data_IF_841397542241
#
_entry.id   IF_841397542241
#
_cell.length_a   1.000
_cell.length_b   1.000
_cell.length_c   1.000
_cell.angle_alpha   90.00
_cell.angle_beta   90.00
_cell.angle_gamma   90.00
#
_symmetry.space_group_name_H-M   'P 1'
#
loop_
_entity.id
_entity.type
_entity.pdbx_description
1 polymer ?
#
# COMPACT_ATOMS: atom_id res chain seq x y z
N UNK A 1 -7.24 14.86 6.88
CA UNK A 1 -8.32 15.44 6.08
C UNK A 1 -9.55 16.45 6.98
N UNK A 2 -10.05 15.76 7.94
CA UNK A 2 -10.85 16.50 9.30
C UNK A 2 -10.63 18.18 9.32
N UNK A 3 -9.27 18.26 9.74
CA UNK A 3 -8.79 19.60 10.16
C UNK A 3 -8.67 20.60 8.51
N UNK A 4 -8.77 20.04 6.95
CA UNK A 4 -8.61 20.84 5.77
C UNK A 4 -9.94 21.48 5.66
N UNK A 5 -11.08 21.00 6.32
CA UNK A 5 -12.87 21.19 5.46
C UNK A 5 -13.00 21.92 6.68
N UNK A 6 -14.04 22.98 6.13
CA UNK A 6 -14.95 23.72 7.47
C UNK A 6 -16.37 23.37 7.33
N UNK A 7 -16.64 22.46 6.13
CA UNK A 7 -17.88 22.22 6.26
C UNK A 7 -18.24 20.59 6.14
N UNK A 8 -19.10 19.77 6.84
CA UNK A 8 -18.88 18.26 7.19
C UNK A 8 -19.54 17.77 5.05
N UNK A 9 -20.26 18.55 4.50
CA UNK A 9 -20.58 18.29 3.37
C UNK A 9 -18.79 17.72 2.14
N UNK A 10 -18.49 18.88 2.46
CA UNK A 10 -16.89 18.49 1.69
C UNK A 10 -16.02 18.24 1.95
N UNK A 11 -16.19 17.88 3.30
CA UNK A 11 -15.39 16.43 3.97
C UNK A 11 -15.63 15.43 3.51
N UNK A 12 -17.22 15.11 3.93
CA UNK A 12 -17.80 13.78 3.18
C UNK A 12 -17.60 13.80 1.90
N UNK A 13 -17.86 14.28 1.08
CA UNK A 13 -17.42 14.17 -0.26
C UNK A 13 -15.89 13.95 -0.84
N UNK A 14 -15.06 14.51 0.06
CA UNK A 14 -13.80 14.59 -0.54
C UNK A 14 -13.59 13.22 0.00
N UNK A 15 -13.43 12.70 1.32
CA UNK A 15 -13.86 11.55 2.02
C UNK A 15 -13.95 10.25 1.36
N UNK A 16 -15.18 10.29 0.47
CA UNK A 16 -15.59 9.24 0.14
C UNK A 16 -14.85 9.22 -0.99
N UNK A 17 -14.46 9.89 -2.25
CA UNK A 17 -13.43 9.83 -3.22
C UNK A 17 -11.97 9.50 -3.00
N UNK A 18 -11.53 9.95 -1.53
CA UNK A 18 -10.30 8.99 -0.98
C UNK A 18 -10.36 7.70 -0.47
N UNK A 19 -11.71 7.08 0.12
CA UNK A 19 -11.92 6.12 0.05
C UNK A 19 -12.11 5.03 -1.40
N UNK A 20 -13.04 5.29 -2.07
CA UNK A 20 -13.53 5.23 -3.56
C UNK A 20 -11.77 4.58 -4.10
N UNK A 21 -11.52 5.37 -4.18
CA UNK A 21 -9.66 5.28 -4.66
C UNK A 21 -8.47 4.75 -3.88
N UNK A 22 -8.53 4.54 -2.77
CA UNK A 22 -7.82 3.46 -2.01
C UNK A 22 -7.43 2.19 -2.52
N UNK A 23 -8.79 1.59 -2.62
CA UNK A 23 -8.92 -0.27 -3.31
C UNK A 23 -8.26 0.11 -4.40
N UNK A 24 -8.42 0.53 -5.58
CA UNK A 24 -7.65 1.16 -6.89
C UNK A 24 -6.00 1.26 -6.28
N UNK A 25 -5.48 2.17 -5.78
CA UNK A 25 -4.47 2.85 -5.39
C UNK A 25 -3.49 1.85 -4.22
N UNK A 26 -4.04 1.07 -3.72
CA UNK A 26 -3.56 -0.22 -2.85
C UNK A 26 -3.30 -1.59 -3.83
N UNK A 27 -3.94 -1.78 -4.79
CA UNK A 27 -3.63 -3.12 -6.08
C UNK A 27 -4.38 -3.73 -5.12
N UNK A 28 -6.07 -3.40 -4.51
CA UNK A 28 -6.68 -4.87 -4.16
C UNK A 28 -7.45 -5.07 -4.90
N UNK A 29 -7.78 -4.59 -6.15
CA UNK A 29 -8.38 -5.38 -6.87
C UNK A 29 -8.21 -5.83 -8.50
N UNK A 30 -6.93 -5.76 -8.92
CA UNK A 30 -6.24 -5.84 -9.61
C UNK A 30 -4.87 -6.25 -9.70
N UNK A 31 -4.80 -7.53 -9.90
CA UNK A 31 -2.85 -8.09 -9.76
C UNK A 31 -2.06 -7.15 -10.16
N UNK A 32 -1.51 -6.79 -9.52
CA UNK A 32 -0.34 -5.72 -9.85
C UNK A 32 0.80 -5.79 -10.94
N UNK A 33 0.55 -6.78 -11.12
CA UNK A 33 1.73 -7.34 -12.26
C UNK A 33 1.09 -7.24 -14.05
N UNK A 34 -0.36 -7.04 -13.64
CA UNK A 34 -0.92 -7.22 -15.30
C UNK A 34 -1.02 -5.56 -15.77
N UNK A 35 -1.03 -4.40 -14.61
CA UNK A 35 -0.58 -3.06 -14.95
C UNK A 35 0.14 -2.53 -15.60
N UNK A 36 0.21 -1.30 -16.49
CA UNK A 36 0.80 -0.62 -16.72
C UNK A 36 2.21 -0.54 -15.87
N UNK A 37 3.88 -0.06 -15.99
CA UNK A 37 4.66 0.03 -15.34
C UNK A 37 4.81 1.45 -14.25
N UNK A 38 4.16 2.45 -14.81
CA UNK A 38 3.63 3.35 -13.78
C UNK A 38 2.97 3.42 -12.90
N UNK A 39 1.73 2.80 -12.71
CA UNK A 39 1.01 2.35 -12.15
C UNK A 39 1.07 1.30 -11.38
N UNK A 40 1.91 0.41 -11.40
CA UNK A 40 2.88 -0.18 -10.46
C UNK A 40 3.88 0.64 -9.38
N UNK A 41 4.50 1.62 -10.18
CA UNK A 41 5.17 2.42 -9.29
C UNK A 41 4.53 3.30 -8.40
N UNK A 42 3.25 4.01 -9.09
CA UNK A 42 1.90 4.65 -7.92
C UNK A 42 1.95 3.73 -6.60
N UNK A 43 1.05 2.05 -7.22
CA UNK A 43 0.70 1.27 -6.35
C UNK A 43 1.84 0.79 -5.09
N UNK A 44 3.31 0.85 -5.46
CA UNK A 44 4.79 0.46 -4.98
C UNK A 44 4.71 1.84 -3.97
N UNK A 45 4.64 2.98 -4.29
CA UNK A 45 5.09 4.39 -3.15
C UNK A 45 3.87 4.81 -2.41
N UNK A 46 2.91 4.52 -2.30
CA UNK A 46 2.07 4.56 -1.41
C UNK A 46 1.68 3.87 -0.23
N UNK A 47 1.95 4.41 1.28
CA UNK A 47 2.34 3.36 2.17
C UNK A 47 0.91 2.76 2.68
N UNK A 48 -0.17 2.51 2.38
CA UNK A 48 -0.95 1.34 2.25
C UNK A 48 -0.94 0.48 1.34
N UNK A 49 -0.58 0.13 0.67
CA UNK A 49 -0.18 -0.95 -0.18
C UNK A 49 1.34 -1.95 0.35
N UNK A 50 1.72 -1.38 0.89
CA UNK A 50 3.09 -2.11 2.11
C UNK A 50 2.02 -2.93 2.89
N UNK A 51 1.03 -2.29 3.48
CA UNK A 51 0.32 -3.25 4.46
C UNK A 51 -0.45 -4.19 3.67
N UNK A 52 -0.68 -4.24 2.67
CA UNK A 52 -1.66 -4.87 1.66
C UNK A 52 -0.62 -5.97 1.35
N UNK A 53 0.37 -5.41 0.91
CA UNK A 53 1.91 -6.54 0.83
C UNK A 53 2.26 -7.93 1.93
N UNK A 54 2.07 -7.23 2.71
CA UNK A 54 2.72 -7.82 4.19
C UNK A 54 1.65 -8.72 4.58
N UNK A 55 0.66 -8.28 4.56
CA UNK A 55 -0.71 -9.15 5.11
C UNK A 55 -1.00 -10.35 4.26
N UNK A 56 -0.55 -10.08 2.43
CA UNK A 56 -0.56 -10.61 1.87
C UNK A 56 0.30 -11.91 1.87
N UNK A 57 2.00 -11.84 1.99
CA UNK A 57 2.51 -12.26 2.50
C UNK A 57 2.40 -13.43 3.58
N UNK A 58 2.01 -13.05 4.85
CA UNK A 58 1.36 -13.96 6.22
C UNK A 58 0.24 -14.30 5.85
N UNK A 59 -0.84 -14.21 4.86
CA UNK A 59 -2.04 -15.13 4.68
C UNK A 59 -1.60 -16.64 3.32
N UNK A 60 -0.68 -15.90 2.88
CA UNK A 60 -0.47 -17.07 1.46
C UNK A 60 0.72 -17.81 1.55
N UNK A 61 1.65 -17.72 2.81
CA UNK A 61 2.59 -18.37 3.15
C UNK A 61 2.36 -19.75 3.21
N UNK A 62 1.31 -20.10 4.47
CA UNK A 62 0.99 -21.60 4.33
C UNK A 62 0.92 -22.62 3.23
N UNK A 63 -0.25 -21.52 2.30
CA UNK A 63 -0.47 -22.16 0.96
C UNK A 63 0.30 -22.53 -0.42
N UNK A 64 1.59 -21.67 -0.35
CA UNK A 64 2.99 -21.77 -0.96
C UNK A 64 3.50 -22.79 -0.48
N UNK A 65 4.18 -22.71 0.66
CA UNK A 65 4.54 -24.20 1.20
C UNK A 65 3.87 -25.03 0.99
N UNK A 66 2.80 -25.52 1.00
CA UNK A 66 1.70 -26.72 1.32
C UNK A 66 1.79 -27.02 -0.32
N UNK A 67 1.61 -26.42 -0.98
CA UNK A 67 0.83 -26.36 -2.20
C UNK A 67 2.16 -26.31 -3.66
N UNK A 68 3.11 -25.46 -3.66
CA UNK A 68 4.13 -24.62 -4.23
C UNK A 68 5.59 -24.98 -3.67
N UNK A 69 5.97 -25.84 -2.88
CA UNK A 69 7.06 -26.06 -2.32
C UNK A 69 7.99 -26.79 -3.63
N UNK A 70 7.81 -27.63 -4.92
CA UNK A 70 8.82 -27.56 -5.99
C UNK A 70 8.87 -26.76 -7.09
N UNK A 71 8.16 -25.84 -6.62
CA UNK A 71 8.06 -24.74 -8.09
C UNK A 71 8.20 -23.07 -7.44
N UNK A 72 9.85 -23.19 -7.33
CA UNK A 72 10.02 -21.87 -7.21
C UNK A 72 10.21 -20.76 -8.00
N UNK A 73 10.46 -21.15 -9.59
CA UNK A 73 9.92 -20.01 -10.44
C UNK A 73 8.22 -19.65 -10.43
N UNK A 74 7.50 -20.75 -10.42
CA UNK A 74 5.77 -20.11 -10.12
C UNK A 74 5.41 -18.91 -8.99
N UNK A 75 6.27 -19.86 -7.95
CA UNK A 75 5.94 -19.05 -6.79
C UNK A 75 6.56 -17.40 -6.78
N UNK A 76 7.56 -16.96 -7.53
CA UNK A 76 8.20 -15.51 -7.87
C UNK A 76 7.03 -15.20 -8.67
N UNK A 77 7.04 -15.88 -9.56
CA UNK A 77 5.84 -15.01 -10.56
C UNK A 77 4.46 -14.86 -9.66
N UNK A 78 3.56 -15.59 -9.23
CA UNK A 78 2.53 -15.38 -8.10
C UNK A 78 3.03 -14.18 -7.31
N UNK A 79 3.87 -14.18 -6.44
CA UNK A 79 4.62 -13.62 -5.55
C UNK A 79 4.71 -11.62 -6.62
N UNK A 80 5.35 -11.39 -7.78
CA UNK A 80 5.09 -10.66 -8.44
C UNK A 80 3.92 -9.88 -8.91
N UNK A 81 3.12 -10.71 -9.58
CA UNK A 81 1.83 -10.71 -9.86
C UNK A 81 0.99 -10.14 -9.22
N UNK A 82 0.60 -11.04 -7.93
CA UNK A 82 0.03 -10.42 -7.11
C UNK A 82 0.26 -9.57 -5.69
N UNK A 83 1.47 -9.09 -5.96
CA UNK A 83 1.75 -7.64 -5.08
C UNK A 83 2.19 -8.82 -3.53
N UNK A 84 2.76 -9.86 -3.62
CA UNK A 84 3.00 -10.34 -2.17
C UNK A 84 4.18 -10.14 -2.01
N UNK A 85 5.01 -9.74 -3.02
CA UNK A 85 6.35 -9.14 -3.06
C UNK A 85 6.59 -8.14 -4.07
N UNK A 86 6.88 -6.85 -3.54
CA UNK A 86 6.71 -5.98 -4.51
C UNK A 86 8.82 -5.77 -5.41
N UNK A 87 8.83 -5.57 -6.48
CA UNK A 87 10.01 -5.54 -7.29
C UNK A 87 10.20 -4.62 -7.89
N UNK A 88 11.55 -4.46 -8.06
CA UNK A 88 11.60 -3.00 -9.20
C UNK A 88 12.86 -3.59 -9.84
N UNK A 89 12.58 -4.18 -11.61
CA UNK A 89 12.79 -4.83 -12.06
C UNK A 89 12.70 -6.25 -11.65
N UNK A 90 13.95 -6.95 -12.06
CA UNK A 90 14.14 -8.61 -11.34
C UNK A 90 14.52 -8.29 -9.77
N UNK A 91 14.66 -7.44 -9.45
CA UNK A 91 15.62 -7.49 -7.84
C UNK A 91 13.68 -7.16 -7.23
N UNK A 92 13.65 -8.04 -6.04
CA UNK A 92 13.11 -7.99 -5.27
C UNK A 92 12.83 -7.04 -4.13
N UNK A 93 12.04 -6.06 -3.78
CA UNK A 93 12.81 -5.24 -2.45
C UNK A 93 12.25 -5.82 -1.06
N UNK A 94 13.35 -5.60 -0.14
CA UNK A 94 13.46 -5.68 0.98
C UNK A 94 11.76 -5.94 1.71
N UNK A 95 11.41 -6.67 2.31
CA UNK A 95 10.33 -6.77 3.46
C UNK A 95 10.39 -5.64 4.11
N UNK A 96 11.89 -5.30 4.96
CA UNK A 96 12.20 -4.73 5.64
C UNK A 96 11.76 -3.34 5.35
N UNK A 97 11.51 -2.80 4.18
CA UNK A 97 11.90 -1.79 3.45
C UNK A 97 9.91 -0.83 3.81
N UNK A 98 9.55 -1.52 3.11
CA UNK A 98 7.70 -1.45 3.80
C UNK A 98 7.04 -1.44 5.15
N UNK A 99 8.21 -1.73 6.29
CA UNK A 99 7.96 -1.98 7.63
C UNK A 99 8.37 -0.09 7.45
N UNK A 100 9.78 0.02 7.42
CA UNK A 100 10.29 1.75 7.14
C UNK A 100 9.07 2.52 6.59
N UNK A 101 8.54 2.48 5.60
CA UNK A 101 7.58 2.92 4.78
C UNK A 101 6.48 3.73 5.64
N UNK A 102 5.93 2.21 6.00
CA UNK A 102 4.76 2.39 7.11
C UNK A 102 4.87 3.47 8.67
N UNK A 103 6.37 3.03 8.89
CA UNK A 103 6.97 3.82 9.79
C UNK A 103 7.01 5.10 10.01
N UNK A 104 7.79 5.93 8.65
CA UNK A 104 7.58 7.08 8.16
C UNK A 104 6.83 7.72 7.73
N UNK A 105 6.08 7.17 7.58
CA UNK A 105 4.69 8.03 6.81
C UNK A 105 3.49 7.80 7.83
N UNK A 106 3.70 7.35 9.02
CA UNK A 106 3.09 7.26 10.21
C UNK A 106 3.06 8.61 10.68
N UNK A 107 4.67 8.72 11.08
CA UNK A 107 5.34 9.90 11.36
C UNK A 107 5.18 10.94 10.46
N UNK A 108 5.26 11.24 9.52
CA UNK A 108 5.10 11.98 8.88
C UNK A 108 4.16 12.91 9.17
N UNK A 109 2.38 11.54 8.80
CA UNK A 109 1.20 11.96 8.77
C UNK A 109 1.19 12.72 10.38
N UNK A 110 1.28 12.06 11.31
CA UNK A 110 1.23 12.26 12.55
C UNK A 110 1.86 13.69 12.96
N UNK A 111 3.03 13.69 12.76
CA UNK A 111 3.58 15.70 12.48
C UNK A 111 3.04 16.66 11.51
N UNK A 112 2.47 15.98 10.85
CA UNK A 112 1.61 17.07 10.01
C UNK A 112 0.04 17.60 10.32
N UNK A 113 -0.52 16.39 10.85
CA UNK A 113 -1.24 16.51 11.73
C UNK A 113 -1.59 17.29 13.01
N UNK A 114 -0.58 16.97 13.71
CA UNK A 114 -0.24 18.00 14.82
C UNK A 114 0.26 19.43 14.89
N UNK A 115 1.66 19.79 14.14
CA UNK A 115 1.60 21.38 13.50
C UNK A 115 0.21 21.87 13.14
N UNK A 116 -0.77 20.70 11.80
CA UNK A 116 -1.96 21.58 11.38
C UNK A 116 -2.98 22.16 12.51
N UNK A 117 -3.21 20.88 13.19
CA UNK A 117 -4.08 21.02 15.12
C UNK A 117 -3.93 22.38 15.25
N UNK A 118 -2.52 22.29 16.39
CA UNK A 118 -1.69 23.50 16.71
C UNK A 118 -1.75 25.10 15.95
N UNK A 119 -1.25 25.27 14.58
CA UNK A 119 -1.95 26.12 14.16
C UNK A 119 -2.99 26.85 13.65
N UNK A 120 -4.31 25.98 13.81
CA UNK A 120 -5.45 26.07 14.07
C UNK A 120 -6.24 26.74 15.26
N UNK A 121 -5.40 26.52 16.43
CA UNK A 121 -5.67 26.92 17.89
C UNK A 121 -4.88 28.06 18.00
N UNK A 122 -4.24 28.79 17.36
CA UNK A 122 -3.76 29.44 17.39
C UNK A 122 -4.55 31.18 16.83
#
# INVERSE_FOLDING_TARGET
LVSFFNSVNAFATASSIVGSLIGFIAGLYIPIGVLPSYLQTVIKVFPVSHSAMLLRQVFVEPVISKYMSGMPEAVTKLKAVMGIAFYAGDKQIPTFLSFLILLVSTVLFFVLASLRLSRKQK
#
